data_IF_591582821573
#
_entry.id   IF_591582821573
#
_cell.length_a   1.000
_cell.length_b   1.000
_cell.length_c   1.000
_cell.angle_alpha   90.00
_cell.angle_beta   90.00
_cell.angle_gamma   90.00
#
_symmetry.space_group_name_H-M   'P 1'
#
loop_
_entity.id
_entity.type
_entity.pdbx_description
1 polymer ?
#
# COMPACT_ATOMS: atom_id res chain seq x y z
N UNK A 1 -19.78 -7.28 2.02
CA UNK A 1 -18.45 -7.53 2.50
C UNK A 1 -17.82 -6.25 2.99
N UNK A 2 -16.91 -5.90 4.12
CA UNK A 2 -16.72 -4.76 4.61
C UNK A 2 -15.27 -4.35 4.34
N UNK A 3 -15.08 -3.21 4.58
CA UNK A 3 -13.59 -2.00 4.12
C UNK A 3 -12.54 -3.59 4.88
N UNK A 4 -13.00 -3.58 6.23
CA UNK A 4 -12.26 -4.30 7.08
C UNK A 4 -12.01 -5.76 6.81
N UNK A 5 -12.60 -6.80 6.11
CA UNK A 5 -12.62 -7.51 5.26
C UNK A 5 -11.71 -7.82 4.08
N UNK A 6 -11.67 -6.56 3.34
CA UNK A 6 -11.13 -6.65 2.39
C UNK A 6 -9.19 -6.44 2.43
N UNK A 7 -9.17 -5.34 3.98
CA UNK A 7 -7.98 -5.54 3.87
C UNK A 7 -7.51 -6.74 4.95
N UNK A 8 -8.22 -7.07 5.87
CA UNK A 8 -7.73 -9.00 6.08
C UNK A 8 -7.17 -9.89 4.77
N UNK A 9 -8.37 -9.90 3.84
CA UNK A 9 -7.98 -10.71 2.83
C UNK A 9 -7.03 -10.29 1.86
N UNK A 10 -6.24 -9.01 1.65
CA UNK A 10 -5.10 -8.61 1.20
C UNK A 10 -3.81 -8.98 2.64
N UNK A 11 -4.06 -8.52 3.93
CA UNK A 11 -3.11 -9.14 4.39
C UNK A 11 -2.50 -10.67 4.23
N UNK A 12 -3.50 -11.44 4.22
CA UNK A 12 -3.39 -12.96 3.72
C UNK A 12 -3.13 -13.17 2.62
N UNK A 13 -3.29 -12.29 1.61
CA UNK A 13 -2.56 -12.88 0.30
C UNK A 13 -0.84 -12.43 0.65
N UNK A 14 -0.87 -11.13 1.28
CA UNK A 14 0.60 -10.52 1.27
C UNK A 14 1.34 -11.40 2.51
N UNK A 15 0.84 -12.19 3.11
CA UNK A 15 1.28 -13.50 4.17
C UNK A 15 1.65 -14.39 2.90
N UNK A 16 0.68 -14.83 2.12
CA UNK A 16 1.16 -16.12 1.43
C UNK A 16 2.16 -16.13 0.68
N UNK A 17 2.29 -14.65 0.11
CA UNK A 17 3.72 -14.18 -0.73
C UNK A 17 5.06 -14.60 -0.11
N UNK A 18 5.28 -14.39 0.97
CA UNK A 18 6.42 -14.81 2.39
C UNK A 18 6.70 -16.07 1.79
N UNK A 19 8.02 -15.90 1.25
CA UNK A 19 9.07 -16.87 0.84
C UNK A 19 8.76 -17.91 -0.72
N UNK A 20 7.44 -17.12 -1.30
CA UNK A 20 7.16 -17.24 -2.39
C UNK A 20 8.66 -17.06 -3.84
N UNK A 21 7.98 -17.65 -4.77
CA UNK A 21 8.64 -17.50 -5.60
C UNK A 21 9.03 -15.71 -6.16
N UNK A 22 10.36 -15.53 -6.31
CA UNK A 22 10.24 -14.13 -6.62
C UNK A 22 9.73 -13.52 -8.45
N UNK A 23 9.91 -14.27 -8.94
CA UNK A 23 9.63 -14.48 -10.41
C UNK A 23 8.24 -14.69 -10.71
N UNK A 24 7.42 -15.25 -9.54
CA UNK A 24 6.00 -15.16 -10.00
C UNK A 24 4.88 -14.55 -9.25
N UNK A 25 5.51 -12.90 -8.33
CA UNK A 25 4.89 -12.15 -8.16
C UNK A 25 5.46 -11.01 -7.63
N UNK A 26 5.27 -9.75 -7.78
CA UNK A 26 5.74 -8.33 -7.92
C UNK A 26 5.99 -8.59 -5.79
N UNK A 27 4.79 -8.40 -5.01
CA UNK A 27 4.65 -8.98 -3.79
C UNK A 27 6.08 -10.10 -3.27
N UNK A 28 6.34 -10.84 -4.32
CA UNK A 28 6.74 -11.73 -3.37
C UNK A 28 8.55 -11.33 -3.44
N UNK A 29 9.01 -10.78 -4.76
CA UNK A 29 10.03 -10.03 -4.78
C UNK A 29 10.10 -8.67 -4.73
N UNK A 30 9.42 -8.10 -4.27
CA UNK A 30 9.57 -6.85 -2.59
C UNK A 30 10.04 -7.80 -1.72
N UNK A 31 8.83 -8.65 -1.49
CA UNK A 31 9.37 -9.42 0.47
C UNK A 31 10.81 -9.86 0.30
N UNK A 32 11.19 -10.44 -0.71
CA UNK A 32 12.53 -11.20 -0.91
C UNK A 32 13.65 -10.09 -1.07
N UNK A 33 13.89 -8.85 -1.75
CA UNK A 33 14.42 -7.78 -1.56
C UNK A 33 14.77 -7.36 -0.33
N UNK A 34 14.09 -6.97 0.28
CA UNK A 34 13.96 -6.82 1.55
C UNK A 34 13.43 -5.49 1.89
N UNK A 35 13.53 -4.68 3.33
CA UNK A 35 13.48 -3.59 3.54
C UNK A 35 14.06 -2.55 2.75
N UNK A 36 14.69 -2.10 2.61
CA UNK A 36 15.09 -0.79 1.28
C UNK A 36 14.68 -0.83 0.26
N UNK A 37 14.05 -2.01 -0.15
CA UNK A 37 12.83 -1.88 -1.83
C UNK A 37 11.58 -1.68 -1.52
N UNK A 38 10.86 -2.20 -0.30
CA UNK A 38 9.38 -1.44 0.23
C UNK A 38 9.64 -0.11 0.64
N UNK A 39 10.39 0.22 1.97
CA UNK A 39 10.85 1.27 2.45
C UNK A 39 10.89 2.18 1.33
N UNK A 40 11.95 2.48 0.43
CA UNK A 40 11.85 3.31 -0.87
C UNK A 40 10.38 3.73 -1.71
N UNK A 41 9.56 2.80 -1.82
CA UNK A 41 8.52 2.71 -1.91
C UNK A 41 7.53 3.55 -1.16
N UNK A 42 7.38 2.72 -0.11
CA UNK A 42 6.35 4.13 0.41
C UNK A 42 6.76 5.44 0.53
N UNK A 43 7.93 5.69 0.73
CA UNK A 43 8.38 6.99 0.48
C UNK A 43 8.26 7.60 -0.40
N UNK A 44 7.94 7.37 -2.03
CA UNK A 44 7.84 7.47 -3.29
C UNK A 44 6.57 7.96 -3.18
N UNK A 45 5.80 6.86 -2.98
CA UNK A 45 4.57 6.95 -2.88
C UNK A 45 3.59 8.06 -2.30
N UNK A 46 4.21 8.26 -0.89
CA UNK A 46 4.13 8.90 0.18
C UNK A 46 4.14 10.95 -1.08
N UNK A 47 5.63 10.79 -1.36
CA UNK A 47 5.62 12.11 -2.35
C UNK A 47 4.71 12.25 -3.35
N UNK A 48 4.01 11.17 -4.32
CA UNK A 48 3.44 11.16 -5.26
C UNK A 48 1.89 11.30 -4.68
N UNK A 49 1.29 10.55 -3.13
CA UNK A 49 -0.15 11.34 -2.99
C UNK A 49 0.25 12.55 -2.67
N UNK A 50 1.07 13.41 -2.03
CA UNK A 50 1.20 14.90 -2.11
C UNK A 50 0.66 15.71 -3.04
N UNK A 51 1.91 15.18 -4.03
CA UNK A 51 1.58 15.48 -5.24
C UNK A 51 0.25 15.69 -6.12
N UNK A 52 -0.56 14.34 -6.07
CA UNK A 52 -1.95 14.09 -6.86
C UNK A 52 -2.40 15.19 -6.24
N UNK A 53 -2.82 15.57 -4.58
CA UNK A 53 -3.41 16.62 -3.77
C UNK A 53 -2.87 17.61 -4.55
N UNK A 54 -1.60 18.21 -4.38
CA UNK A 54 -1.61 19.61 -5.09
C UNK A 54 -1.79 20.09 -6.40
N UNK A 55 -1.59 18.88 -7.57
CA UNK A 55 -2.22 18.96 -8.76
C UNK A 55 -4.06 18.75 -8.84
N UNK A 56 -4.44 17.93 -7.72
CA UNK A 56 -5.85 18.65 -7.60
C UNK A 56 -6.31 20.17 -7.13
N UNK A 57 -5.67 20.68 -5.95
CA UNK A 57 -6.21 21.95 -5.75
C UNK A 57 -5.78 23.05 -6.47
N UNK A 58 -4.71 22.86 -7.54
CA UNK A 58 -4.75 23.85 -8.69
C UNK A 58 -5.38 23.28 -9.93
N UNK A 59 -6.03 21.96 -10.31
CA UNK A 59 -6.84 21.79 -11.25
C UNK A 59 -8.12 21.82 -10.86
N UNK A 60 -8.48 22.26 -9.68
CA UNK A 60 -10.39 22.45 -9.47
C UNK A 60 -10.57 21.51 -9.20
N UNK A 61 -10.15 21.02 -8.75
CA UNK A 61 -10.69 19.52 -8.00
C UNK A 61 -11.37 18.82 -8.37
N UNK A 62 -11.17 18.60 -10.09
CA UNK A 62 -12.13 17.53 -11.14
C UNK A 62 -12.05 16.26 -10.64
N UNK A 63 -12.88 15.39 -11.12
CA UNK A 63 -13.36 13.89 -11.08
C UNK A 63 -11.96 13.12 -11.10
N UNK A 64 -11.19 13.21 -12.62
CA UNK A 64 -10.35 12.64 -13.27
C UNK A 64 -8.92 13.08 -11.55
N UNK A 65 -8.62 14.05 -11.20
CA UNK A 65 -7.69 14.63 -10.49
C UNK A 65 -7.87 13.82 -9.19
N UNK A 66 -9.23 14.09 -8.77
CA UNK A 66 -9.84 13.14 -7.29
C UNK A 66 -9.46 11.56 -7.12
N UNK A 67 -9.42 11.31 -8.72
CA UNK A 67 -9.35 9.50 -8.65
C UNK A 67 -7.84 9.16 -8.50
N UNK A 68 -6.44 10.25 -9.00
CA UNK A 68 -5.65 10.07 -8.91
C UNK A 68 -5.19 10.05 -7.70
N UNK A 69 -5.97 11.44 -6.85
CA UNK A 69 -5.69 10.63 -4.83
C UNK A 69 -5.89 9.30 -4.67
N UNK A 70 -7.41 8.98 -4.94
CA UNK A 70 -7.50 7.47 -4.43
C UNK A 70 -6.32 6.49 -5.11
N UNK A 71 -5.82 6.46 -6.33
CA UNK A 71 -4.88 5.96 -7.22
C UNK A 71 -3.53 5.67 -5.84
N UNK A 72 -3.56 7.35 -5.86
CA UNK A 72 -1.80 7.24 -4.97
C UNK A 72 -1.93 7.08 -3.45
N UNK A 73 -2.84 7.08 -2.67
CA UNK A 73 -3.58 6.68 -1.43
C UNK A 73 -3.31 4.78 -1.46
N UNK A 74 -4.02 4.46 -2.66
CA UNK A 74 -3.93 3.25 -2.54
C UNK A 74 -2.69 2.73 -2.57
N UNK A 75 -1.58 3.24 -3.89
CA UNK A 75 -0.75 2.21 -3.70
C UNK A 75 0.48 2.67 -2.69
N UNK A 76 0.10 3.61 -1.86
CA UNK A 76 0.75 3.82 -0.33
C UNK A 76 0.44 3.10 0.75
N UNK A 77 -0.55 2.75 0.76
CA UNK A 77 -1.17 2.00 1.69
C UNK A 77 -1.06 0.21 1.32
N UNK A 78 -0.97 -0.20 0.19
CA UNK A 78 -0.48 -1.29 -0.53
C UNK A 78 0.64 -1.87 0.05
N UNK A 79 1.58 -0.68 -0.68
CA UNK A 79 3.33 -0.90 0.49
C UNK A 79 3.25 -1.24 1.62
N UNK A 80 2.42 0.16 2.08
CA UNK A 80 2.69 0.06 3.58
C UNK A 80 1.98 -1.45 4.22
N UNK A 81 1.51 -2.29 3.73
CA UNK A 81 0.70 -3.11 3.91
C UNK A 81 2.27 -4.50 3.51
N UNK A 82 2.38 -4.17 2.34
CA UNK A 82 4.21 -4.87 2.48
C UNK A 82 5.46 -5.05 3.74
N UNK A 83 5.49 -3.49 3.98
CA UNK A 83 6.36 -3.44 5.14
C UNK A 83 5.36 -4.22 6.39
N UNK A 84 4.49 -3.98 6.83
CA UNK A 84 3.45 -4.80 8.03
C UNK A 84 3.88 -6.37 7.74
N UNK A 85 3.75 -6.85 6.50
CA UNK A 85 3.92 -8.45 6.74
C UNK A 85 5.16 -8.66 6.56
N UNK A 86 6.06 -7.94 6.52
CA UNK A 86 7.56 -7.90 6.44
C UNK A 86 8.27 -8.43 8.04
N UNK A 87 7.38 -7.57 8.96
CA UNK A 87 7.83 -7.43 10.21
C UNK A 87 6.56 -8.51 10.91
N UNK A 88 5.54 -9.13 10.09
CA UNK A 88 4.86 -10.18 10.89
C UNK A 88 3.76 -9.26 11.55
N UNK A 89 3.27 -8.50 11.36
CA UNK A 89 2.31 -7.48 11.57
C UNK A 89 1.65 -7.79 10.62
N UNK A 90 -0.14 -7.27 10.87
CA UNK A 90 -1.51 -7.43 9.66
C UNK A 90 -1.97 -6.29 9.91
N UNK A 91 -2.77 -5.94 9.12
CA UNK A 91 -3.98 -4.92 8.87
C UNK A 91 -4.62 -4.71 10.14
N UNK A 92 -5.00 -5.81 11.05
CA UNK A 92 -5.52 -5.98 11.90
C UNK A 92 -5.75 -5.21 12.70
N UNK A 93 -4.19 -4.79 13.13
CA UNK A 93 -3.19 -4.27 14.10
C UNK A 93 -3.50 -2.61 13.99
N UNK A 94 -3.23 -2.07 12.57
CA UNK A 94 -3.76 -0.45 12.31
C UNK A 94 -5.66 -0.57 12.70
N UNK A 95 -5.76 -1.36 12.20
CA UNK A 95 -7.69 -1.35 12.41
C UNK A 95 -7.93 -0.69 13.50
N UNK A 96 -6.99 -1.46 14.58
CA UNK A 96 -7.48 -1.53 15.96
C UNK A 96 -6.53 -0.07 16.41
N UNK A 97 -5.50 0.44 16.19
CA UNK A 97 -5.46 1.40 16.68
C UNK A 97 -5.94 2.81 16.35
N UNK A 98 -6.76 3.06 15.05
CA UNK A 98 -7.31 3.88 14.58
C UNK A 98 -8.75 4.21 15.26
N UNK A 99 -9.21 2.79 15.60
CA UNK A 99 -10.14 2.69 16.43
C UNK A 99 -10.47 3.03 18.12
#
# INVERSE_FOLDING_TARGET
>A
MTSNDSLNQLGRMLESRKGGDPESSYTARLLHKGPDAFLKKIGEEATELVMACKDADHGGQSADLKAKIVYETADLWFHSMVALTHYGLSPQGVIAELG
#
